data_IF_124571907634
#
_entry.id   IF_124571907634
#
_cell.length_a   1.000
_cell.length_b   1.000
_cell.length_c   1.000
_cell.angle_alpha   90.00
_cell.angle_beta   90.00
_cell.angle_gamma   90.00
#
_symmetry.space_group_name_H-M   'P 1'
#
loop_
_entity.id
_entity.type
_entity.pdbx_description
1 polymer ?
#
# COMPACT_ATOMS: atom_id res chain seq x y z
N UNK A 1 -0.28 3.03 18.31
CA UNK A 1 -1.04 2.23 17.43
C UNK A 1 -2.49 2.42 17.96
N UNK A 2 -3.43 2.25 16.90
CA UNK A 2 -4.72 2.40 17.16
C UNK A 2 -5.96 1.38 17.27
N UNK A 3 -5.03 -0.11 16.76
CA UNK A 3 -5.83 -0.62 17.35
C UNK A 3 -4.85 -2.11 18.15
N UNK A 4 -5.70 -2.88 18.72
CA UNK A 4 -4.97 -4.41 19.45
C UNK A 4 -5.76 -5.24 19.51
N UNK A 5 -5.22 -6.65 19.23
CA UNK A 5 -6.10 -8.03 19.61
C UNK A 5 -6.61 -7.92 21.07
N UNK A 6 -7.69 -8.42 21.66
CA UNK A 6 -8.19 -8.81 23.10
C UNK A 6 -7.32 -9.80 23.58
N UNK A 7 -7.57 -10.68 24.46
CA UNK A 7 -7.84 -11.90 25.19
C UNK A 7 -8.10 -12.96 24.24
N UNK A 8 -8.88 -12.79 23.17
CA UNK A 8 -9.91 -13.77 22.16
C UNK A 8 -9.59 -13.90 20.59
N UNK A 9 -8.26 -12.84 20.65
CA UNK A 9 -7.45 -12.20 19.74
C UNK A 9 -8.28 -11.69 18.52
N UNK A 10 -9.11 -10.70 18.72
CA UNK A 10 -10.17 -10.14 18.36
C UNK A 10 -9.86 -8.50 18.18
N UNK A 11 -9.11 -7.91 16.71
CA UNK A 11 -8.74 -6.41 16.78
C UNK A 11 -9.94 -6.01 17.30
N UNK A 12 -9.40 -5.29 18.36
CA UNK A 12 -10.31 -4.12 19.10
C UNK A 12 -9.97 -2.97 19.06
N UNK A 13 -10.62 -1.49 18.71
CA UNK A 13 -10.26 -0.16 18.61
C UNK A 13 -9.81 0.27 19.60
N UNK A 14 -8.68 1.26 19.81
CA UNK A 14 -8.19 2.01 20.62
C UNK A 14 -9.23 3.33 21.18
N UNK A 15 -10.28 3.34 20.26
CA UNK A 15 -11.69 4.63 20.79
C UNK A 15 -12.54 3.70 21.51
N UNK A 16 -12.57 2.48 21.55
CA UNK A 16 -13.78 1.31 21.78
C UNK A 16 -13.18 0.40 23.13
N UNK A 17 -11.71 0.38 22.77
CA UNK A 17 -11.12 -0.44 23.93
C UNK A 17 -11.43 -0.06 25.52
N UNK A 18 -11.85 -0.83 26.59
CA UNK A 18 -11.70 -0.71 27.77
C UNK A 18 -10.44 -0.80 28.53
N UNK A 19 -10.50 0.44 29.34
CA UNK A 19 -9.38 0.62 30.20
C UNK A 19 -8.68 -0.58 31.21
N UNK A 20 -7.79 -0.74 31.47
CA UNK A 20 -7.33 -1.95 32.51
C UNK A 20 -7.28 -3.19 31.91
N UNK A 21 -7.95 -3.67 30.59
CA UNK A 21 -8.01 -4.79 29.62
C UNK A 21 -6.31 -5.68 29.36
N UNK A 22 -6.46 -6.60 29.18
CA UNK A 22 -5.30 -7.02 28.23
C UNK A 22 -5.18 -7.04 27.03
N UNK A 23 -4.36 -5.98 26.39
CA UNK A 23 -3.83 -6.24 24.85
C UNK A 23 -2.97 -6.53 24.45
N UNK A 24 -3.23 -7.28 23.18
CA UNK A 24 -1.76 -8.11 22.22
C UNK A 24 -1.84 -6.67 21.01
N UNK A 25 -0.54 -6.80 20.86
CA UNK A 25 -0.15 -5.75 19.58
C UNK A 25 -0.51 -7.12 18.69
N UNK A 26 -1.27 -6.96 17.56
CA UNK A 26 -1.12 -7.65 16.09
C UNK A 26 -0.13 -8.29 15.95
N UNK A 27 0.96 -7.24 15.31
CA UNK A 27 2.29 -7.89 15.07
C UNK A 27 3.03 -8.07 15.72
N UNK A 28 3.79 -8.19 17.26
CA UNK A 28 4.76 -8.63 17.71
C UNK A 28 4.12 -9.98 19.14
N UNK A 29 2.61 -9.64 19.01
CA UNK A 29 1.81 -10.32 19.86
C UNK A 29 2.17 -9.97 21.58
N UNK A 30 3.43 -8.85 21.86
CA UNK A 30 3.55 -8.64 23.06
C UNK A 30 2.14 -7.29 23.67
N UNK A 31 1.27 -7.66 24.78
CA UNK A 31 1.88 -6.27 25.78
C UNK A 31 2.23 -5.14 25.26
N UNK A 32 0.64 -4.78 24.84
CA UNK A 32 0.50 -2.97 25.10
C UNK A 32 -0.78 -2.64 26.02
N UNK A 33 -0.92 -1.21 26.55
CA UNK A 33 -1.43 -0.31 27.10
C UNK A 33 -2.59 0.39 26.31
N UNK A 34 -3.68 0.60 26.97
CA UNK A 34 -4.36 1.68 26.23
C UNK A 34 -4.24 2.91 26.75
N UNK A 35 -3.91 3.81 26.35
CA UNK A 35 -3.84 5.30 26.39
C UNK A 35 -4.75 5.93 25.87
N UNK A 36 -5.74 6.25 26.87
CA UNK A 36 -7.23 7.10 26.78
C UNK A 36 -7.14 8.37 27.92
N UNK A 37 -7.47 9.68 27.47
CA UNK A 37 -7.23 10.55 28.24
C UNK A 37 -8.11 11.10 27.31
N UNK A 38 -8.58 12.36 28.79
CA UNK A 38 -9.19 13.57 28.32
C UNK A 38 -8.48 14.75 26.48
N UNK A 39 -7.34 14.78 26.78
CA UNK A 39 -6.42 15.15 25.51
C UNK A 39 -6.06 14.35 24.94
N UNK A 40 -5.34 13.06 24.74
CA UNK A 40 -5.28 12.28 24.02
C UNK A 40 -5.98 11.41 22.97
N UNK A 41 -5.68 11.30 22.06
CA UNK A 41 -6.52 10.41 20.78
C UNK A 41 -6.19 9.26 21.22
N UNK A 42 -7.04 8.03 21.67
CA UNK A 42 -7.24 7.20 22.10
C UNK A 42 -6.15 6.01 21.59
N UNK A 43 -5.14 5.85 22.02
CA UNK A 43 -3.79 4.69 21.04
C UNK A 43 -3.73 3.49 22.07
N UNK A 44 -3.00 2.50 21.83
CA UNK A 44 -1.93 1.41 22.28
C UNK A 44 -0.75 2.12 22.33
N UNK A 45 0.05 1.46 23.68
CA UNK A 45 1.95 1.68 23.69
C UNK A 45 1.72 0.29 24.05
N UNK A 46 3.11 0.06 23.78
CA UNK A 46 3.99 -0.69 24.22
C UNK A 46 5.02 -0.43 25.37
N UNK A 47 4.65 -1.36 26.12
CA UNK A 47 5.00 -1.53 27.60
C UNK A 47 6.53 -1.67 27.52
N UNK A 48 6.92 -2.04 26.63
CA UNK A 48 8.91 -2.14 26.56
C UNK A 48 8.96 -1.51 25.16
N UNK A 49 10.34 -0.70 24.85
CA UNK A 49 10.30 -0.04 23.75
C UNK A 49 11.31 -1.03 22.51
N UNK A 50 11.44 -2.38 23.11
CA UNK A 50 13.20 -3.04 22.72
C UNK A 50 12.35 -4.11 21.14
N UNK A 51 11.72 -3.25 20.30
CA UNK A 51 10.91 -3.87 19.30
C UNK A 51 11.11 -2.76 18.19
N UNK A 52 12.20 -2.90 17.37
CA UNK A 52 12.36 -2.51 16.18
C UNK A 52 11.19 -2.70 15.33
N UNK A 53 10.50 -3.39 15.43
CA UNK A 53 9.65 -3.77 14.35
C UNK A 53 8.04 -3.40 14.55
N UNK A 54 7.77 -2.74 15.75
CA UNK A 54 6.69 -2.18 16.02
C UNK A 54 6.83 -0.75 16.07
N UNK A 55 7.57 -0.19 15.37
CA UNK A 55 7.35 1.10 15.14
C UNK A 55 6.60 1.80 13.71
N UNK A 56 4.91 1.10 13.32
CA UNK A 56 4.46 1.84 12.91
C UNK A 56 3.92 3.09 13.71
N UNK A 57 4.23 4.02 13.53
CA UNK A 57 3.82 5.29 13.71
C UNK A 57 2.71 5.68 12.33
N UNK A 58 1.75 5.02 12.46
CA UNK A 58 1.06 5.41 11.42
C UNK A 58 0.35 6.24 11.75
N UNK A 59 0.17 7.33 10.46
CA UNK A 59 -0.70 8.57 10.51
C UNK A 59 -2.20 8.22 10.25
N UNK A 60 -2.70 8.85 11.03
CA UNK A 60 -4.53 8.43 10.96
C UNK A 60 -5.20 8.57 9.78
N UNK A 61 -4.29 9.52 8.21
CA UNK A 61 -4.74 9.45 7.57
C UNK A 61 -4.64 8.16 6.24
N UNK A 62 -3.05 7.13 6.57
CA UNK A 62 -2.85 5.96 6.37
C UNK A 62 -3.40 4.86 6.96
N UNK A 63 -3.69 4.98 8.19
CA UNK A 63 -4.71 4.01 9.03
C UNK A 63 -6.54 3.92 8.58
N UNK A 64 -7.11 5.06 7.93
CA UNK A 64 -8.08 5.37 7.66
C UNK A 64 -8.02 4.78 6.54
N UNK A 65 -7.68 5.12 5.13
CA UNK A 65 -7.43 4.59 3.59
C UNK A 65 -7.19 2.61 3.85
N UNK A 66 -6.24 2.86 5.02
CA UNK A 66 -6.08 0.86 4.85
C UNK A 66 -7.50 -0.09 5.19
N UNK A 67 -8.09 0.84 6.05
CA UNK A 67 -9.72 0.33 6.86
C UNK A 67 -10.49 0.57 5.68
N UNK A 68 -10.81 1.52 5.04
CA UNK A 68 -11.54 1.85 4.22
C UNK A 68 -11.75 0.77 3.09
N UNK A 69 -10.73 0.73 2.46
CA UNK A 69 -10.36 -0.22 1.23
C UNK A 69 -10.57 -1.70 1.56
N UNK A 70 -10.36 -1.80 3.15
CA UNK A 70 -10.84 -3.03 3.56
C UNK A 70 -12.43 -3.31 3.60
N UNK A 71 -12.84 -2.19 3.97
CA UNK A 71 -14.64 -2.29 4.23
C UNK A 71 -14.98 -2.77 3.08
N UNK A 72 -14.73 -1.44 1.86
CA UNK A 72 -15.44 -1.26 0.84
C UNK A 72 -15.11 -2.92 -0.11
N UNK A 73 -13.84 -3.45 -0.02
CA UNK A 73 -13.56 -4.45 -0.93
C UNK A 73 -14.48 -6.27 -0.17
N UNK A 74 -14.28 -6.10 1.29
CA UNK A 74 -15.28 -7.12 1.75
C UNK A 74 -17.00 -6.56 1.64
N UNK A 75 -17.03 -5.64 1.47
CA UNK A 75 -18.53 -5.50 1.22
C UNK A 75 -19.14 -6.07 -0.56
N UNK A 76 -18.28 -6.19 -1.21
CA UNK A 76 -18.22 -6.66 -2.52
C UNK A 76 -17.53 -8.54 -2.58
N UNK A 77 -17.53 -8.98 -1.35
CA UNK A 77 -16.80 -10.23 -1.52
C UNK A 77 -15.48 -10.66 -1.67
N UNK A 78 -14.58 -10.02 -1.73
CA UNK A 78 -13.26 -9.81 -1.66
C UNK A 78 -12.53 -10.59 -0.48
N UNK A 79 -11.67 -11.14 -0.68
CA UNK A 79 -10.77 -11.90 0.67
C UNK A 79 -10.23 -10.74 0.94
N UNK A 80 -9.84 -10.18 2.22
CA UNK A 80 -9.13 -8.74 2.39
C UNK A 80 -8.64 -9.32 3.71
N UNK A 81 -7.07 -9.44 3.78
CA UNK A 81 -6.75 -9.77 5.03
C UNK A 81 -5.69 -8.43 5.15
N UNK A 82 -6.19 -7.77 6.27
CA UNK A 82 -5.29 -6.58 6.67
C UNK A 82 -4.20 -6.94 7.52
N UNK A 83 -2.92 -6.51 7.41
CA UNK A 83 -0.88 -6.68 7.75
C UNK A 83 -0.90 -8.19 7.92
N UNK A 84 -1.51 -8.92 7.42
CA UNK A 84 -1.48 -10.74 7.19
C UNK A 84 0.17 -11.03 7.49
N UNK A 85 0.81 -12.07 7.85
CA UNK A 85 2.26 -12.02 7.89
C UNK A 85 2.54 -12.44 6.78
N UNK A 86 3.77 -12.30 5.99
CA UNK A 86 4.17 -13.11 4.28
C UNK A 86 5.60 -13.80 5.29
N UNK A 87 5.47 -14.87 5.21
CA UNK A 87 6.84 -15.82 5.84
C UNK A 87 7.56 -15.54 4.75
N UNK A 88 7.61 -15.63 3.85
CA UNK A 88 8.60 -15.99 2.80
C UNK A 88 9.30 -14.73 2.32
N UNK A 89 8.59 -13.31 2.86
CA UNK A 89 9.17 -12.19 2.92
C UNK A 89 9.66 -11.35 3.66
N UNK A 90 9.18 -12.12 4.75
CA UNK A 90 9.17 -11.67 6.55
C UNK A 90 8.64 -10.09 6.67
N UNK A 91 7.30 -10.43 6.09
CA UNK A 91 7.03 -8.68 6.34
C UNK A 91 5.38 -9.04 6.10
N UNK A 92 4.75 -7.39 6.71
CA UNK A 92 3.67 -7.13 7.39
C UNK A 92 3.44 -5.99 5.91
N UNK A 93 2.79 -6.46 4.69
CA UNK A 93 2.19 -5.74 4.02
C UNK A 93 0.69 -5.28 4.37
N UNK A 94 0.77 -3.95 4.13
CA UNK A 94 -0.45 -3.62 4.27
C UNK A 94 -2.10 -4.20 4.49
N UNK A 95 -2.16 -4.51 2.87
CA UNK A 95 -3.32 -5.29 2.55
C UNK A 95 -3.04 -6.08 1.63
N UNK A 96 -3.67 -7.76 1.65
CA UNK A 96 -3.74 -8.65 0.32
C UNK A 96 -5.10 -8.80 0.51
N UNK A 97 -5.44 -8.70 -1.01
CA UNK A 97 -6.58 -8.87 -1.54
C UNK A 97 -6.49 -10.28 -2.58
N UNK A 98 -7.67 -11.15 -2.31
CA UNK A 98 -7.73 -12.62 -2.76
C UNK A 98 -6.27 -13.41 -2.99
N UNK A 99 -6.03 -13.36 -1.83
CA UNK A 99 -4.47 -13.92 -2.04
C UNK A 99 -3.68 -13.84 -3.31
N UNK A 100 -3.66 -12.54 -3.69
CA UNK A 100 -2.67 -12.31 -5.01
C UNK A 100 -2.16 -11.11 -4.77
N UNK A 101 -2.89 -9.84 -4.51
CA UNK A 101 -2.52 -8.64 -5.00
C UNK A 101 -2.58 -7.86 -3.63
N UNK A 102 -1.12 -7.47 -3.49
CA UNK A 102 -0.61 -6.60 -2.42
C UNK A 102 -1.24 -4.97 -2.52
N UNK A 103 -1.79 -4.65 -1.43
CA UNK A 103 -1.90 -2.97 -1.90
C UNK A 103 -0.79 -2.39 -0.53
N UNK A 104 -0.22 -1.88 -0.72
CA UNK A 104 0.56 -1.03 -0.23
C UNK A 104 0.80 0.73 0.37
N UNK A 105 0.51 1.29 0.95
CA UNK A 105 0.15 2.65 1.19
C UNK A 105 1.22 3.07 1.97
N UNK A 106 1.87 4.54 1.56
CA UNK A 106 2.95 4.88 1.55
C UNK A 106 2.61 6.98 1.77
N UNK A 107 2.35 7.03 2.84
CA UNK A 107 2.21 8.77 3.49
C UNK A 107 3.48 9.48 3.79
N UNK A 108 4.23 8.59 4.15
CA UNK A 108 5.41 9.02 4.92
C UNK A 108 6.57 9.08 4.25
N UNK A 109 7.52 9.43 4.09
CA UNK A 109 9.22 9.62 3.27
C UNK A 109 9.64 8.12 4.18
N UNK A 110 9.93 7.23 3.51
CA UNK A 110 11.08 5.98 3.98
C UNK A 110 11.97 6.18 2.34
N UNK A 111 13.14 5.29 2.70
CA UNK A 111 14.21 5.19 1.74
C UNK A 111 13.62 4.26 0.31
N UNK A 112 14.27 4.89 -1.10
CA UNK A 112 13.75 4.22 -2.04
C UNK A 112 14.37 2.85 -1.69
N UNK A 113 15.74 2.78 -1.02
CA UNK A 113 16.05 1.58 -0.87
C UNK A 113 15.06 0.31 -0.06
N UNK A 114 14.18 0.77 0.54
CA UNK A 114 13.57 0.33 1.38
C UNK A 114 11.72 -0.06 0.89
N UNK A 115 11.50 0.68 -0.51
CA UNK A 115 10.53 0.39 -0.95
C UNK A 115 10.31 -0.57 -2.23
N UNK A 116 11.94 -0.55 -2.52
CA UNK A 116 12.47 -1.33 -3.61
C UNK A 116 13.18 -3.02 -3.07
N UNK A 117 13.35 -2.99 -2.15
CA UNK A 117 13.07 -4.16 -1.17
C UNK A 117 11.79 -4.70 -1.00
N UNK A 118 10.68 -3.81 -0.33
CA UNK A 118 9.83 -4.55 -0.01
C UNK A 118 8.97 -4.72 -1.12
N UNK A 119 8.96 -4.45 -2.35
CA UNK A 119 8.39 -4.62 -3.91
C UNK A 119 9.02 -5.62 -4.06
N UNK A 120 10.14 -5.75 -4.49
CA UNK A 120 10.89 -7.13 -4.92
C UNK A 120 10.73 -7.84 -4.07
N UNK A 121 10.95 -8.37 -2.87
CA UNK A 121 11.06 -9.37 -2.56
C UNK A 121 9.28 -10.03 -1.81
N UNK A 122 7.91 -9.17 -2.20
CA UNK A 122 6.91 -9.56 -2.15
C UNK A 122 6.54 -10.02 -3.17
N UNK A 123 7.17 -9.43 -4.93
CA UNK A 123 6.68 -10.26 -5.75
C UNK A 123 7.85 -11.44 -6.24
N UNK A 124 8.48 -11.89 -5.95
CA UNK A 124 9.29 -12.86 -5.45
C UNK A 124 8.51 -14.10 -4.77
N UNK A 125 7.98 -13.61 -3.54
CA UNK A 125 6.48 -14.28 -3.20
C UNK A 125 5.36 -14.74 -3.82
N UNK A 126 5.46 -14.05 -5.19
CA UNK A 126 4.14 -14.24 -6.26
C UNK A 126 3.07 -13.46 -5.96
N UNK A 127 3.10 -12.04 -5.16
CA UNK A 127 2.58 -11.46 -5.04
C UNK A 127 2.34 -10.04 -6.36
N UNK A 128 1.32 -9.85 -6.54
CA UNK A 128 1.36 -8.37 -7.32
C UNK A 128 1.01 -7.09 -6.62
N UNK A 129 1.94 -6.19 -6.43
CA UNK A 129 2.43 -5.27 -5.86
C UNK A 129 2.45 -3.93 -6.17
N UNK A 130 0.83 -3.21 -5.36
CA UNK A 130 1.02 -1.82 -6.28
C UNK A 130 1.15 -0.57 -4.54
N UNK A 131 1.49 0.59 -5.25
CA UNK A 131 1.61 1.05 -3.67
C UNK A 131 0.89 2.66 -4.28
N UNK A 132 0.00 2.90 -3.33
CA UNK A 132 -0.92 4.20 -2.71
C UNK A 132 -0.06 5.47 -2.13
N UNK A 133 0.48 6.59 -3.13
CA UNK A 133 0.62 7.60 -1.93
C UNK A 133 0.35 8.18 -1.91
N UNK A 134 0.45 9.38 -1.57
CA UNK A 134 -0.15 10.93 -1.51
C UNK A 134 -0.63 10.90 -2.85
N UNK A 135 -1.80 12.03 -2.95
CA UNK A 135 -1.76 12.95 -4.23
C UNK A 135 -0.87 13.55 -4.62
N UNK A 136 -0.63 13.38 -6.40
CA UNK A 136 0.73 13.83 -7.08
C UNK A 136 -0.05 15.13 -7.24
N UNK A 137 0.86 15.75 -8.24
CA UNK A 137 0.39 17.22 -8.74
C UNK A 137 0.18 16.82 -10.69
N UNK A 138 -0.85 16.62 -10.91
CA UNK A 138 -1.43 16.26 -12.50
C UNK A 138 -2.00 17.56 -12.86
N UNK A 139 -1.50 18.06 -13.98
CA UNK A 139 -2.10 19.20 -14.91
C UNK A 139 -3.06 18.31 -15.80
N UNK A 140 -4.19 18.73 -15.82
CA UNK A 140 -5.66 17.96 -16.44
C UNK A 140 -5.35 17.90 -18.10
N UNK A 141 -5.30 19.54 -18.49
CA UNK A 141 -5.07 20.28 -19.29
C UNK A 141 -4.14 19.42 -20.86
N UNK A 142 -2.63 18.96 -20.39
CA UNK A 142 -1.62 18.26 -20.64
C UNK A 142 -1.67 17.27 -20.43
N UNK A 143 -2.08 16.51 -19.51
CA UNK A 143 -2.11 15.08 -19.23
C UNK A 143 -0.57 15.45 -18.47
N UNK A 144 -0.16 16.54 -18.36
CA UNK A 144 1.38 15.86 -17.37
C UNK A 144 1.33 16.11 -15.91
N UNK A 145 1.65 14.99 -15.85
CA UNK A 145 1.90 14.20 -14.22
C UNK A 145 3.46 14.96 -13.46
N UNK A 146 3.56 15.46 -12.61
CA UNK A 146 4.71 15.93 -12.21
C UNK A 146 5.03 14.79 -11.07
N UNK A 147 5.96 14.29 -11.09
CA UNK A 147 7.13 12.97 -9.88
C UNK A 147 8.01 13.23 -9.44
N UNK A 148 8.31 13.57 -8.10
CA UNK A 148 9.52 13.45 -7.56
C UNK A 148 10.59 12.77 -8.02
N UNK A 149 11.92 12.27 -7.61
CA UNK A 149 12.38 11.24 -7.58
C UNK A 149 11.72 9.80 -6.84
N UNK A 150 11.41 10.08 -5.89
CA UNK A 150 11.33 10.11 -4.67
C UNK A 150 9.63 9.17 -5.74
N UNK A 151 8.69 9.96 -5.77
CA UNK A 151 7.21 9.52 -5.98
C UNK A 151 7.31 8.24 -7.71
N UNK A 152 8.47 8.36 -8.06
CA UNK A 152 8.58 7.43 -9.61
C UNK A 152 8.59 6.22 -9.12
N UNK A 153 9.28 5.95 -7.93
CA UNK A 153 9.33 4.32 -7.09
C UNK A 153 8.27 3.93 -7.02
N UNK A 154 7.02 4.37 -6.60
CA UNK A 154 5.53 4.06 -6.92
C UNK A 154 5.07 3.53 -8.08
N UNK A 155 5.21 3.54 -9.41
CA UNK A 155 5.19 3.65 -10.37
C UNK A 155 5.26 1.97 -10.29
N UNK A 156 4.35 1.11 -10.50
CA UNK A 156 4.33 -0.45 -11.03
C UNK A 156 5.28 -0.85 -12.34
N UNK A 157 6.37 -1.29 -12.33
CA UNK A 157 6.77 -1.05 -13.55
C UNK A 157 6.19 -2.25 -15.20
N UNK A 158 5.78 -3.25 -14.53
CA UNK A 158 4.87 -4.06 -15.52
C UNK A 158 3.72 -3.39 -16.01
N UNK A 159 2.70 -2.59 -15.49
CA UNK A 159 1.85 -1.89 -16.02
C UNK A 159 2.09 -0.49 -16.16
N UNK A 160 3.36 0.38 -15.58
CA UNK A 160 3.03 1.54 -15.50
C UNK A 160 2.00 2.18 -14.97
N UNK A 161 1.25 1.70 -13.67
CA UNK A 161 0.30 2.25 -13.36
C UNK A 161 1.48 3.02 -11.47
N UNK A 162 0.79 4.36 -11.66
CA UNK A 162 0.70 4.53 -10.45
C UNK A 162 -0.54 5.27 -9.36
N UNK A 163 -0.41 4.79 -8.45
CA UNK A 163 -1.77 4.97 -7.65
C UNK A 163 -1.32 6.43 -6.42
N UNK A 164 -2.54 6.91 -6.29
CA UNK A 164 -2.39 8.26 -5.36
C UNK A 164 -3.88 8.20 -4.60
N UNK A 165 -3.84 8.62 -3.55
CA UNK A 165 -5.26 8.90 -2.71
C UNK A 165 -5.14 10.31 -2.03
N UNK A 166 -6.28 10.71 -2.50
CA UNK A 166 -6.49 12.66 -2.36
C UNK A 166 -7.09 12.09 -1.06
N UNK A 167 -6.54 12.77 0.33
CA UNK A 167 -7.02 12.67 1.20
C UNK A 167 -7.80 13.38 1.25
N UNK A 168 -7.99 14.63 0.85
CA UNK A 168 -9.04 15.77 1.39
C UNK A 168 -10.68 15.44 0.28
N UNK A 169 -10.61 14.65 -1.19
CA UNK A 169 -11.62 14.45 -1.74
C UNK A 169 -12.27 13.04 -1.32
N UNK A 170 -11.18 12.46 -0.49
CA UNK A 170 -11.11 10.93 -0.66
C UNK A 170 -11.37 10.05 -1.86
N UNK A 171 -10.43 10.22 -2.37
CA UNK A 171 -10.68 9.60 -4.15
C UNK A 171 -9.59 8.91 -4.35
N UNK A 172 -9.14 7.97 -4.95
CA UNK A 172 -8.48 7.17 -5.41
C UNK A 172 -8.18 7.71 -6.72
N UNK A 173 -6.55 8.09 -7.30
CA UNK A 173 -5.85 8.12 -8.88
C UNK A 173 -5.32 7.42 -9.29
N UNK A 174 -5.55 6.56 -10.34
CA UNK A 174 -4.33 6.33 -11.07
C UNK A 174 -4.07 6.63 -12.35
N UNK A 175 -2.83 7.04 -12.76
CA UNK A 175 -2.31 7.43 -13.65
C UNK A 175 -1.05 6.26 -14.30
N UNK A 176 -1.67 6.26 -15.30
CA UNK A 176 -1.19 4.94 -16.74
C UNK A 176 0.05 6.24 -16.91
N UNK A 177 1.18 5.77 -16.63
CA UNK A 177 2.41 6.61 -17.26
C UNK A 177 2.53 6.24 -18.45
N UNK A 178 2.68 6.88 -20.30
CA UNK A 178 2.81 7.06 -21.04
C UNK A 178 4.51 7.13 -21.30
N UNK A 179 4.49 8.96 -21.08
CA UNK A 179 5.98 8.87 -21.60
C UNK A 179 6.76 9.76 -20.13
N UNK A 180 8.16 9.86 -20.54
CA UNK A 180 8.83 10.20 -19.63
C UNK A 180 9.48 11.69 -20.55
N UNK A 181 8.67 12.87 -19.88
CA UNK A 181 9.07 14.45 -21.08
C UNK A 181 10.61 14.84 -20.83
N UNK A 182 11.22 14.91 -19.46
CA UNK A 182 12.47 15.12 -18.91
C UNK A 182 12.29 15.65 -17.63
N UNK A 183 12.96 15.82 -16.71
CA UNK A 183 12.96 16.74 -15.39
C UNK A 183 12.07 15.28 -14.66
N UNK A 184 10.93 16.19 -13.95
CA UNK A 184 9.92 15.73 -13.34
C UNK A 184 8.42 15.58 -14.03
N UNK A 185 8.69 15.56 -15.40
CA UNK A 185 7.63 15.42 -16.09
C UNK A 185 7.23 14.11 -16.82
N UNK A 186 5.89 14.00 -16.66
CA UNK A 186 5.62 12.45 -17.73
C UNK A 186 3.88 12.85 -18.34
N UNK A 187 4.01 12.16 -19.27
CA UNK A 187 2.53 12.04 -19.84
C UNK A 187 1.98 10.72 -19.33
N UNK A 188 0.93 11.25 -18.72
CA UNK A 188 -0.17 9.84 -18.17
C UNK A 188 -1.60 10.52 -18.21
N UNK A 189 -1.87 9.07 -18.29
CA UNK A 189 -3.58 8.98 -18.49
C UNK A 189 -4.23 8.92 -17.32
N UNK A 190 -4.76 10.29 -16.30
CA UNK A 190 -5.33 9.87 -15.62
C UNK A 190 -7.20 9.44 -15.37
N UNK A 191 -7.34 8.17 -14.30
CA UNK A 191 -8.56 7.80 -13.78
C UNK A 191 -8.40 8.20 -12.76
N UNK A 192 -9.96 8.52 -12.18
CA UNK A 192 -10.69 8.49 -10.69
C UNK A 192 -11.62 6.85 -10.64
N UNK A 193 -11.15 6.50 -9.81
CA UNK A 193 -11.70 5.03 -9.80
C UNK A 193 -11.63 4.70 -8.14
N UNK A 194 -12.57 4.08 -7.94
CA UNK A 194 -13.11 2.89 -6.85
C UNK A 194 -11.67 1.94 -6.54
N UNK A 195 -11.78 1.60 -5.59
CA UNK A 195 -10.92 0.24 -4.76
C UNK A 195 -11.69 -1.09 -5.91
N UNK A 196 -13.21 -1.52 -6.03
CA UNK A 196 -13.29 -2.38 -7.11
C UNK A 196 -13.09 -2.77 -8.65
N UNK A 197 -12.95 -1.09 -8.67
CA UNK A 197 -12.34 -0.37 -10.22
C UNK A 197 -10.65 -1.06 -10.84
N UNK A 198 -10.46 -0.73 -9.80
CA UNK A 198 -8.75 -1.11 -9.48
C UNK A 198 -8.49 -2.02 -9.24
N UNK A 199 -9.13 -3.17 -8.83
CA UNK A 199 -9.30 -4.62 -8.31
C UNK A 199 -9.13 -5.59 -9.68
N UNK A 200 -10.62 -5.01 -10.38
CA UNK A 200 -10.86 -5.56 -11.92
C UNK A 200 -9.84 -5.29 -12.50
N UNK A 201 -8.96 -4.32 -12.50
CA UNK A 201 -8.24 -4.07 -13.53
C UNK A 201 -7.09 -4.96 -13.57
N UNK A 202 -6.63 -4.98 -12.16
CA UNK A 202 -5.12 -5.75 -12.03
C UNK A 202 -5.89 -6.99 -12.45
N UNK A 203 -6.91 -7.69 -12.18
CA UNK A 203 -7.03 -9.02 -12.86
C UNK A 203 -7.17 -9.00 -14.23
N UNK A 204 -7.91 -8.25 -14.45
CA UNK A 204 -8.41 -8.23 -16.05
C UNK A 204 -6.66 -8.54 -16.97
N UNK A 205 -5.70 -7.30 -16.76
CA UNK A 205 -4.18 -7.43 -16.94
C UNK A 205 -3.76 -9.12 -16.60
N UNK A 206 -4.31 -9.84 -15.90
CA UNK A 206 -4.07 -10.83 -16.07
C UNK A 206 -4.18 -12.20 -17.53
N UNK A 207 -5.66 -12.06 -17.80
CA UNK A 207 -6.33 -12.76 -18.73
C UNK A 207 -5.87 -13.25 -19.92
N UNK A 208 -4.84 -11.25 -20.39
CA UNK A 208 -3.92 -11.15 -21.66
C UNK A 208 -2.79 -11.43 -21.02
N UNK A 209 -2.00 -11.85 -19.99
CA UNK A 209 -1.02 -12.17 -19.80
C UNK A 209 -0.80 -13.80 -20.27
N UNK A 210 -1.99 -14.30 -19.74
CA UNK A 210 -1.93 -15.37 -19.92
C UNK A 210 -2.10 -16.29 -21.19
N UNK A 211 -3.05 -15.48 -22.40
CA UNK A 211 -3.13 -15.38 -23.27
C UNK A 211 -1.69 -15.49 -24.35
N UNK A 212 -1.14 -14.37 -23.77
CA UNK A 212 0.28 -14.24 -24.27
C UNK A 212 1.36 -15.00 -23.86
N UNK A 213 1.45 -15.88 -23.60
CA UNK A 213 2.54 -16.84 -22.91
C UNK A 213 3.75 -17.38 -24.24
N UNK A 214 3.57 -16.77 -25.52
CA UNK A 214 4.10 -17.31 -26.57
C UNK A 214 5.00 -15.88 -27.21
N UNK A 215 5.03 -15.39 -26.58
CA UNK A 215 6.49 -14.08 -26.53
C UNK A 215 7.05 -13.67 -25.65
N UNK A 216 7.88 -14.59 -25.16
CA UNK A 216 9.55 -14.84 -23.81
C UNK A 216 10.35 -13.80 -24.66
N UNK A 217 10.53 -13.15 -25.57
CA UNK A 217 11.15 -11.80 -26.18
C UNK A 217 11.58 -10.72 -25.82
N UNK A 218 9.96 -9.91 -24.90
CA UNK A 218 9.69 -8.65 -24.49
C UNK A 218 10.41 -8.58 -23.09
N UNK A 219 10.82 -9.00 -22.12
CA UNK A 219 11.50 -9.50 -20.76
C UNK A 219 12.57 -8.77 -20.64
N UNK A 220 13.93 -9.28 -22.04
CA UNK A 220 14.87 -9.16 -21.93
C UNK A 220 15.46 -7.24 -22.22
N UNK A 221 14.62 -7.19 -23.48
CA UNK A 221 14.65 -5.59 -23.68
C UNK A 221 14.14 -4.49 -22.32
N UNK A 222 13.75 -4.76 -21.56
CA UNK A 222 13.25 -3.82 -20.09
C UNK A 222 14.42 -3.75 -19.07
N UNK A 223 15.06 -4.71 -18.72
CA UNK A 223 16.01 -4.57 -18.02
C UNK A 223 17.16 -3.71 -18.42
N UNK A 224 17.69 -3.58 -19.68
CA UNK A 224 18.18 -2.10 -20.08
C UNK A 224 18.10 -0.99 -19.89
N UNK A 225 16.79 -1.00 -20.34
CA UNK A 225 16.14 0.83 -20.26
C UNK A 225 16.40 1.55 -18.92
N UNK A 226 16.24 0.34 -17.56
CA UNK A 226 15.86 0.86 -16.19
C UNK A 226 17.46 0.87 -15.52
N UNK A 227 18.57 0.37 -16.64
CA UNK A 227 20.14 0.57 -15.98
C UNK A 227 20.90 1.50 -16.66
N UNK A 228 20.20 2.72 -17.44
CA UNK A 228 20.74 3.52 -18.44
C UNK A 228 20.04 5.01 -17.97
N UNK A 229 19.24 5.01 -16.87
CA UNK A 229 18.20 6.53 -16.20
C UNK A 229 19.18 6.50 -15.08
N UNK A 230 20.26 8.21 -15.13
CA UNK A 230 21.22 8.36 -14.18
C UNK A 230 20.08 8.75 -12.84
#
# INVERSE_FOLDING_TARGET
MLYANNNRNQAVWAKDAIKNKHYRCPFCKCKVILKKGTYNTPHFAHIRNDRSYCHKNESQEHFNLKYHIARELKGLNHKVNIEPYVPQSYQYPDLIIDDEIVLEIQFSKVTTACISKRSKTLQNAGYKVYWITKKVKYNKSNSVLYLSKYERNFINIHNRLLLSWDTTHKMLFGYKVINFLGGQQFIAKRHCMTFAQLINQIQIERVYTCANTALKIIQNCYKHLFEKLP
#
